data_IF_025207831405
#
_entry.id   IF_025207831405
#
_cell.length_a   1.000
_cell.length_b   1.000
_cell.length_c   1.000
_cell.angle_alpha   90.00
_cell.angle_beta   90.00
_cell.angle_gamma   90.00
#
_symmetry.space_group_name_H-M   'P 1'
#
loop_
_entity.id
_entity.type
_entity.pdbx_description
1 polymer ?
#
# COMPACT_ATOMS: atom_id res chain seq x y z
N UNK A 1 -0.64 -11.85 8.79
CA UNK A 1 -0.58 -11.01 8.18
C UNK A 1 0.90 -10.35 8.16
N UNK A 2 1.62 -10.22 6.92
CA UNK A 2 3.42 -9.85 6.78
C UNK A 2 3.39 -8.70 5.76
N UNK A 3 4.17 -7.78 5.81
CA UNK A 3 4.70 -6.31 4.98
C UNK A 3 5.59 -7.29 4.06
N UNK A 4 5.22 -7.37 2.58
CA UNK A 4 6.21 -7.83 1.68
C UNK A 4 7.57 -6.42 1.30
N UNK A 5 6.59 -5.07 0.89
CA UNK A 5 7.39 -3.91 0.59
C UNK A 5 6.55 -2.48 1.32
N UNK A 6 7.14 -1.78 1.18
CA UNK A 6 6.98 -0.85 1.59
C UNK A 6 7.43 0.85 1.17
N UNK A 7 6.43 1.94 0.30
CA UNK A 7 7.40 3.45 0.32
C UNK A 7 8.08 3.60 1.74
N UNK A 8 9.25 4.85 1.68
CA UNK A 8 9.11 5.78 2.55
C UNK A 8 8.28 6.43 3.65
N UNK A 9 8.21 6.24 5.01
CA UNK A 9 6.90 7.11 6.08
C UNK A 9 7.70 8.47 6.07
N UNK A 10 9.07 8.96 5.45
CA UNK A 10 8.96 10.07 5.63
C UNK A 10 8.24 11.30 4.56
N UNK A 11 7.26 10.47 3.86
CA UNK A 11 6.19 11.39 2.86
C UNK A 11 5.07 11.38 4.00
N UNK A 12 4.20 12.38 3.46
CA UNK A 12 2.81 12.45 4.00
C UNK A 12 1.66 11.23 3.82
N UNK A 13 1.91 10.75 2.82
CA UNK A 13 1.51 9.58 2.34
C UNK A 13 2.59 8.20 1.95
N UNK A 14 2.43 6.92 2.65
CA UNK A 14 3.44 5.90 2.49
C UNK A 14 2.53 4.71 2.01
N UNK A 15 2.95 3.79 1.35
CA UNK A 15 2.23 2.87 1.27
C UNK A 15 2.67 1.45 1.46
N UNK A 16 1.94 0.03 2.27
CA UNK A 16 2.95 -1.05 2.10
C UNK A 16 2.30 -1.73 1.91
N UNK A 17 3.13 -2.84 0.93
CA UNK A 17 2.44 -4.43 0.21
C UNK A 17 2.47 -5.06 1.20
N UNK A 18 0.89 -5.86 1.34
CA UNK A 18 0.71 -6.57 2.52
C UNK A 18 0.13 -8.13 1.88
N UNK A 19 0.81 -9.04 2.67
CA UNK A 19 0.14 -10.82 2.13
C UNK A 19 -0.70 -11.07 3.27
N UNK A 20 -1.50 -12.25 2.80
CA UNK A 20 -1.94 -13.47 3.51
C UNK A 20 -2.73 -14.23 2.69
N UNK A 21 -2.46 -15.64 3.21
CA UNK A 21 -2.84 -16.74 2.68
C UNK A 21 -3.10 -16.69 1.10
N UNK A 22 -2.19 -15.80 0.31
CA UNK A 22 -1.97 -16.22 -1.28
C UNK A 22 -2.49 -15.00 -1.72
N UNK A 23 -3.07 -13.98 -1.07
CA UNK A 23 -3.96 -12.90 -1.55
C UNK A 23 -3.01 -11.48 -1.13
N UNK A 24 -2.90 -10.34 -1.65
CA UNK A 24 -2.41 -9.16 -1.36
C UNK A 24 -3.31 -7.90 -1.39
N UNK A 25 -2.57 -6.92 -0.83
CA UNK A 25 -3.39 -5.50 -0.50
C UNK A 25 -2.47 -4.52 -0.67
N UNK A 26 -3.10 -3.82 -0.58
CA UNK A 26 -2.00 -2.49 -0.74
C UNK A 26 -2.61 -1.56 0.26
N UNK A 27 -1.86 -0.90 1.55
CA UNK A 27 -2.06 -0.60 2.37
C UNK A 27 -1.95 0.70 2.07
N UNK A 28 -2.66 2.07 1.98
CA UNK A 28 -2.22 3.47 2.24
C UNK A 28 -2.78 4.02 2.99
N UNK A 29 -1.11 4.71 3.77
CA UNK A 29 -1.20 5.20 5.26
C UNK A 29 -1.06 6.79 5.02
N UNK A 30 -1.93 8.01 4.93
CA UNK A 30 -2.42 9.43 5.48
C UNK A 30 -1.87 10.36 6.46
N UNK A 31 -0.94 11.01 6.35
CA UNK A 31 -1.25 11.72 8.00
C UNK A 31 -1.99 12.96 7.57
N UNK A 32 -3.21 12.90 8.16
CA UNK A 32 -3.99 14.06 7.85
C UNK A 32 -3.59 15.30 9.04
N UNK A 33 -3.39 16.81 8.74
CA UNK A 33 -3.27 17.61 9.48
C UNK A 33 -1.77 17.47 10.51
N UNK A 34 -1.25 16.54 10.44
CA UNK A 34 -0.03 16.35 11.24
C UNK A 34 -0.23 15.43 12.68
N UNK A 35 -1.53 14.63 12.96
CA UNK A 35 -2.30 13.87 13.82
C UNK A 35 -2.91 13.30 14.15
N UNK A 36 -3.51 13.03 12.70
CA UNK A 36 -4.35 11.91 12.67
C UNK A 36 -4.23 10.81 11.57
N UNK A 37 -3.56 9.68 11.75
CA UNK A 37 -2.88 8.54 10.45
C UNK A 37 -4.58 8.30 10.04
N UNK A 38 -4.73 8.17 8.50
CA UNK A 38 -6.14 7.83 7.97
C UNK A 38 -5.74 6.72 7.26
N UNK A 39 -5.75 5.11 7.85
CA UNK A 39 -5.70 3.99 6.83
C UNK A 39 -6.57 3.82 5.96
N UNK A 40 -6.12 3.52 4.37
CA UNK A 40 -7.06 2.69 3.66
C UNK A 40 -6.15 1.84 3.33
N UNK A 41 -7.16 0.40 2.39
CA UNK A 41 -6.99 -0.49 2.03
C UNK A 41 -7.52 -0.67 0.91
N UNK A 42 -6.86 -0.98 -0.33
CA UNK A 42 -7.04 -1.97 -1.56
C UNK A 42 -7.97 -3.08 -1.42
N UNK A 43 -8.87 -3.50 -2.64
CA UNK A 43 -9.37 -4.81 -2.40
C UNK A 43 -8.27 -6.01 -2.29
N UNK A 44 -8.50 -6.70 -1.98
CA UNK A 44 -7.69 -8.15 -1.47
C UNK A 44 -7.89 -8.81 -2.79
N UNK A 45 -6.47 -9.06 -3.37
CA UNK A 45 -6.42 -9.82 -5.02
C UNK A 45 -5.55 -10.84 -4.69
N UNK A 46 -5.18 -11.38 -5.84
CA UNK A 46 -4.26 -12.66 -5.67
C UNK A 46 -3.19 -12.10 -6.24
N UNK A 47 -1.73 -12.33 -5.96
CA UNK A 47 0.02 -11.72 -5.63
C UNK A 47 -0.09 -11.15 -6.98
N UNK A 48 -0.05 -12.02 -8.42
CA UNK A 48 -0.08 -11.49 -9.53
C UNK A 48 -0.29 -9.72 -9.65
N UNK A 49 -2.09 -9.52 -9.56
CA UNK A 49 -2.73 -8.40 -9.62
C UNK A 49 -1.97 -7.30 -8.26
N UNK A 50 -1.56 -7.51 -7.61
CA UNK A 50 -1.14 -6.48 -6.11
C UNK A 50 -0.12 -6.38 -6.75
N UNK A 51 0.90 -6.97 -7.39
CA UNK A 51 2.39 -6.79 -7.77
C UNK A 51 2.35 -5.73 -8.84
N UNK A 52 1.17 -6.04 -9.85
CA UNK A 52 1.08 -5.34 -11.43
C UNK A 52 0.50 -3.86 -10.53
N UNK A 53 -0.41 -3.79 -9.60
CA UNK A 53 -0.94 -2.62 -8.99
C UNK A 53 0.09 -1.80 -8.09
N UNK A 54 1.03 -2.23 -7.26
CA UNK A 54 2.60 -2.03 -6.55
C UNK A 54 3.52 -1.27 -7.60
N UNK A 55 3.74 -1.78 -8.74
CA UNK A 55 4.50 -1.56 -9.59
C UNK A 55 4.23 -0.04 -10.10
N UNK A 56 2.81 -0.16 -10.78
CA UNK A 56 1.93 1.19 -11.12
C UNK A 56 2.10 2.05 -10.18
N UNK A 57 2.02 1.97 -8.76
CA UNK A 57 1.92 3.11 -7.54
C UNK A 57 3.45 3.74 -7.68
N UNK A 58 4.17 3.04 -7.46
CA UNK A 58 5.89 3.07 -7.18
C UNK A 58 6.54 4.10 -8.88
N UNK A 59 5.45 3.56 -9.59
CA UNK A 59 5.76 4.43 -10.97
C UNK A 59 5.15 5.59 -10.82
N UNK A 60 4.73 6.04 -10.14
CA UNK A 60 3.20 6.70 -10.18
C UNK A 60 2.35 7.04 -10.77
N UNK A 61 1.92 5.84 -11.73
CA UNK A 61 0.77 5.54 -12.54
C UNK A 61 -0.61 5.15 -11.23
N UNK A 62 -0.28 5.25 -10.37
CA UNK A 62 -1.60 4.88 -9.48
C UNK A 62 -1.52 5.45 -8.05
N UNK A 63 -2.71 6.14 -7.48
CA UNK A 63 -2.43 6.48 -6.50
C UNK A 63 -3.46 5.98 -5.26
#
# INVERSE_FOLDING_TARGET
MRVRDHTCDCQAVFYELCQSGGLRFIRRTSRKDGRRMVVEESPWVIAAEADILWRRLLEGRAR
#
